data_IF_753406646248
#
_entry.id   IF_753406646248
#
_cell.length_a   1.000
_cell.length_b   1.000
_cell.length_c   1.000
_cell.angle_alpha   90.00
_cell.angle_beta   90.00
_cell.angle_gamma   90.00
#
_symmetry.space_group_name_H-M   'P 1'
#
loop_
_entity.id
_entity.type
_entity.pdbx_description
1 polymer ?
#
# COMPACT_ATOMS: atom_id res chain seq x y z
N UNK A 1 19.35 52.02 47.23
CA UNK A 1 19.22 51.27 45.77
C UNK A 1 19.45 49.67 45.67
N UNK A 2 18.71 48.94 45.90
CA UNK A 2 18.94 47.58 46.09
C UNK A 2 17.35 47.22 45.40
N UNK A 3 17.27 46.83 43.90
CA UNK A 3 15.83 46.37 43.83
C UNK A 3 16.15 45.71 42.37
N UNK A 4 16.99 45.20 41.71
CA UNK A 4 16.59 45.00 40.29
C UNK A 4 17.77 43.61 39.91
N UNK A 5 16.76 42.53 40.69
CA UNK A 5 17.76 41.16 40.86
C UNK A 5 16.65 39.90 40.49
N UNK A 6 15.66 39.91 40.57
CA UNK A 6 14.69 38.95 39.82
C UNK A 6 14.04 38.87 38.78
N UNK A 7 14.41 39.30 37.85
CA UNK A 7 13.70 39.20 36.60
C UNK A 7 14.07 37.84 35.25
N UNK A 8 15.10 37.86 35.68
CA UNK A 8 15.85 37.04 34.54
C UNK A 8 15.68 35.74 34.52
N UNK A 9 15.29 34.95 36.05
CA UNK A 9 15.02 33.59 35.91
C UNK A 9 14.29 32.78 35.09
N UNK A 10 13.28 33.60 35.13
CA UNK A 10 11.62 32.55 34.05
C UNK A 10 12.05 31.65 33.20
N UNK A 11 12.56 33.02 32.18
CA UNK A 11 12.26 32.96 30.84
C UNK A 11 12.92 31.21 29.80
N UNK A 12 13.67 30.76 30.84
CA UNK A 12 14.62 29.62 29.87
C UNK A 12 13.80 28.32 30.11
N UNK A 13 12.83 27.91 31.35
CA UNK A 13 12.32 26.65 31.21
C UNK A 13 11.12 26.44 30.38
N UNK A 14 10.85 27.42 29.56
CA UNK A 14 9.62 26.78 28.51
C UNK A 14 9.98 26.14 27.54
N UNK A 15 11.28 26.32 27.48
CA UNK A 15 11.91 25.64 25.44
C UNK A 15 11.91 24.08 25.71
N UNK A 16 11.51 23.32 26.52
CA UNK A 16 12.28 22.23 27.03
C UNK A 16 11.02 21.26 26.40
N UNK A 17 9.75 21.50 26.76
CA UNK A 17 8.90 20.88 27.27
C UNK A 17 8.32 20.54 25.24
N UNK A 18 8.61 21.48 24.38
CA UNK A 18 7.78 21.20 23.09
C UNK A 18 8.49 19.76 22.20
N UNK A 19 10.06 19.58 22.53
CA UNK A 19 10.87 18.39 21.77
C UNK A 19 10.34 17.19 22.26
N UNK A 20 9.83 16.98 23.12
CA UNK A 20 10.05 15.59 23.91
C UNK A 20 8.17 15.05 23.37
N UNK A 21 7.18 15.84 23.09
CA UNK A 21 5.79 15.54 22.81
C UNK A 21 5.56 15.34 21.00
N UNK A 22 6.63 15.70 20.52
CA UNK A 22 6.66 15.50 19.10
C UNK A 22 7.07 13.66 18.67
N UNK A 23 8.42 13.87 19.61
CA UNK A 23 9.12 12.28 19.37
C UNK A 23 7.76 10.99 20.28
N UNK A 24 7.42 11.35 20.96
CA UNK A 24 6.03 10.57 21.48
C UNK A 24 4.94 10.01 20.54
N UNK A 25 4.39 11.14 19.97
CA UNK A 25 3.44 11.15 19.22
C UNK A 25 3.57 10.21 17.84
N UNK A 26 4.75 10.69 17.43
CA UNK A 26 5.08 9.24 15.96
C UNK A 26 5.47 8.19 16.48
N UNK A 27 6.02 8.15 17.36
CA UNK A 27 6.10 6.75 18.16
C UNK A 27 4.79 5.86 18.65
N UNK A 28 3.65 6.61 18.92
CA UNK A 28 2.21 5.97 18.72
C UNK A 28 1.86 5.90 17.95
N UNK A 29 1.88 6.38 17.13
CA UNK A 29 1.53 6.49 15.63
C UNK A 29 2.34 4.83 14.87
N UNK A 30 3.02 4.96 15.13
CA UNK A 30 4.48 3.95 14.81
C UNK A 30 3.57 1.87 15.42
N UNK A 31 3.27 2.45 17.13
CA UNK A 31 2.88 1.19 17.57
C UNK A 31 1.60 0.94 17.35
N UNK A 32 0.63 2.18 17.33
CA UNK A 32 -0.69 1.69 16.65
C UNK A 32 -0.99 1.46 15.45
N UNK A 33 -0.16 1.38 14.39
CA UNK A 33 0.07 0.94 12.69
C UNK A 33 0.57 -0.48 13.03
N UNK A 34 1.70 -0.86 13.67
CA UNK A 34 1.72 -2.07 13.96
C UNK A 34 0.44 -3.24 15.00
N UNK A 35 -0.25 -2.26 15.66
CA UNK A 35 -0.73 -3.24 16.55
C UNK A 35 -1.86 -3.76 15.96
N UNK A 36 -2.64 -2.47 14.71
CA UNK A 36 -3.45 -3.09 13.63
C UNK A 36 -3.21 -3.52 12.62
N UNK A 37 -2.13 -4.49 12.19
CA UNK A 37 -1.47 -5.33 11.41
C UNK A 37 -1.01 -5.18 10.02
N UNK A 38 -1.06 -4.00 9.91
CA UNK A 38 -0.71 -3.09 8.45
C UNK A 38 0.48 -3.87 7.67
N UNK A 39 1.37 -4.43 8.31
CA UNK A 39 2.34 -4.81 7.97
C UNK A 39 2.20 -6.48 7.06
N UNK A 40 1.16 -6.83 7.90
CA UNK A 40 0.13 -8.16 7.27
C UNK A 40 0.05 -7.68 6.04
N UNK A 41 -1.04 -7.05 6.05
CA UNK A 41 -1.60 -6.27 5.19
C UNK A 41 -0.63 -6.15 3.64
N UNK A 42 0.41 -5.41 4.33
CA UNK A 42 1.23 -5.13 3.06
C UNK A 42 1.45 -6.81 2.30
N UNK A 43 1.96 -7.65 3.08
CA UNK A 43 2.11 -8.90 2.72
C UNK A 43 1.15 -9.59 1.85
N UNK A 44 0.09 -9.31 2.13
CA UNK A 44 -1.28 -10.26 1.57
C UNK A 44 -1.23 -9.41 0.26
N UNK A 45 -1.41 -7.88 0.37
CA UNK A 45 -1.02 -6.97 -1.43
C UNK A 45 0.09 -7.36 -1.95
N UNK A 46 1.66 -7.28 -1.64
CA UNK A 46 2.21 -8.08 -2.25
C UNK A 46 2.24 -8.88 -2.60
N UNK A 47 1.82 -9.87 -1.87
CA UNK A 47 1.81 -11.73 -2.49
C UNK A 47 0.20 -11.48 -3.54
N UNK A 48 -0.82 -10.67 -3.59
CA UNK A 48 -1.66 -10.87 -4.10
C UNK A 48 -1.40 -9.96 -5.42
N UNK A 49 -0.28 -8.95 -6.06
CA UNK A 49 0.27 -8.53 -6.88
C UNK A 49 0.78 -9.64 -7.58
N UNK A 50 1.98 -10.26 -6.94
CA UNK A 50 2.51 -11.16 -7.93
C UNK A 50 1.93 -12.44 -8.17
N UNK A 51 1.20 -12.59 -7.50
CA UNK A 51 0.21 -14.05 -8.06
C UNK A 51 -0.91 -13.54 -9.03
N UNK A 52 -1.55 -12.28 -9.46
CA UNK A 52 -2.10 -11.55 -10.48
C UNK A 52 -1.48 -11.55 -11.39
N UNK A 53 -0.17 -11.49 -11.10
CA UNK A 53 0.77 -11.65 -12.78
C UNK A 53 0.71 -13.01 -13.03
N UNK A 54 1.30 -14.24 -12.46
CA UNK A 54 1.34 -15.31 -12.54
C UNK A 54 0.33 -16.09 -13.35
N UNK A 55 -1.04 -15.26 -13.46
CA UNK A 55 -1.96 -15.75 -13.80
C UNK A 55 -2.06 -15.66 -15.36
N UNK A 56 -1.39 -14.05 -16.08
CA UNK A 56 -1.29 -14.03 -16.94
C UNK A 56 0.19 -14.25 -17.66
N UNK A 57 0.51 -15.42 -18.84
CA UNK A 57 1.83 -15.56 -19.01
C UNK A 57 1.92 -15.10 -20.16
N UNK A 58 2.64 -15.22 -20.24
CA UNK A 58 3.71 -14.79 -22.17
C UNK A 58 2.97 -15.47 -22.82
N UNK A 59 3.16 -16.97 -22.61
CA UNK A 59 2.38 -17.82 -23.67
C UNK A 59 0.73 -17.30 -23.70
N UNK A 60 0.53 -17.09 -22.42
CA UNK A 60 -1.39 -16.68 -22.68
C UNK A 60 -1.80 -15.30 -23.35
N UNK A 61 -0.80 -14.53 -23.51
CA UNK A 61 -0.42 -13.39 -24.15
C UNK A 61 -0.38 -13.41 -25.84
N UNK A 62 0.53 -14.04 -26.03
CA UNK A 62 0.63 -14.73 -27.39
C UNK A 62 -0.52 -15.90 -28.08
N UNK A 63 -1.01 -16.54 -27.41
CA UNK A 63 -2.02 -17.23 -27.80
C UNK A 63 -3.24 -16.18 -28.18
N UNK A 64 -3.40 -15.25 -27.67
CA UNK A 64 -4.40 -14.25 -27.80
C UNK A 64 -3.96 -13.06 -28.81
N UNK A 65 -2.65 -12.25 -28.63
CA UNK A 65 -2.65 -12.03 -29.78
C UNK A 65 -0.81 -12.35 -29.87
N UNK A 66 -0.80 -13.01 -30.94
CA UNK A 66 0.12 -13.50 -31.76
C UNK A 66 1.12 -12.63 -31.74
N UNK A 67 1.22 -10.94 -31.94
CA UNK A 67 1.64 -10.32 -32.48
C UNK A 67 2.51 -8.89 -30.89
N UNK A 68 2.16 -9.86 -29.77
CA UNK A 68 2.01 -9.18 -28.21
C UNK A 68 3.30 -8.65 -28.19
N UNK A 69 4.20 -9.50 -28.36
CA UNK A 69 5.88 -9.70 -28.30
C UNK A 69 6.75 -9.11 -29.62
N UNK A 70 6.23 -8.51 -30.26
CA UNK A 70 6.39 -8.03 -31.62
C UNK A 70 6.99 -9.37 -32.68
N UNK A 71 5.73 -10.27 -32.39
CA UNK A 71 5.73 -11.70 -33.41
C UNK A 71 6.62 -12.75 -32.76
N UNK A 72 7.47 -12.73 -31.64
CA UNK A 72 7.97 -13.28 -30.93
C UNK A 72 7.25 -14.40 -30.35
N UNK A 73 7.69 -15.37 -30.24
CA UNK A 73 6.39 -16.85 -29.58
C UNK A 73 7.44 -17.97 -29.32
N UNK A 74 6.79 -19.12 -28.79
CA UNK A 74 7.36 -19.96 -27.87
C UNK A 74 7.91 -20.99 -29.04
N UNK A 75 9.26 -21.08 -28.79
CA UNK A 75 9.49 -22.19 -29.56
C UNK A 75 10.81 -21.28 -30.60
N UNK A 76 10.61 -19.77 -30.60
CA UNK A 76 11.62 -19.00 -30.97
C UNK A 76 13.58 -19.07 -30.22
N UNK A 77 14.36 -18.65 -30.77
CA UNK A 77 15.50 -18.69 -30.17
C UNK A 77 15.73 -17.28 -28.86
N UNK A 78 15.18 -16.76 -29.37
CA UNK A 78 14.55 -15.46 -28.25
C UNK A 78 13.42 -15.22 -27.25
N UNK A 79 12.95 -16.62 -27.38
CA UNK A 79 11.70 -16.47 -26.07
C UNK A 79 11.85 -16.52 -25.02
N UNK A 80 13.15 -17.26 -24.59
CA UNK A 80 13.94 -16.89 -23.01
C UNK A 80 14.17 -16.18 -21.96
N UNK A 81 14.75 -14.64 -23.46
CA UNK A 81 14.54 -13.01 -22.99
C UNK A 81 13.24 -12.73 -23.02
N UNK A 82 11.80 -12.75 -23.99
CA UNK A 82 10.90 -12.66 -23.57
C UNK A 82 10.39 -12.57 -22.40
N UNK A 83 10.33 -14.05 -21.77
CA UNK A 83 10.09 -14.67 -20.36
C UNK A 83 10.39 -14.12 -19.47
N UNK A 84 11.96 -13.89 -19.21
CA UNK A 84 12.82 -13.45 -18.33
C UNK A 84 12.26 -11.41 -18.26
N UNK A 85 12.61 -11.09 -19.38
CA UNK A 85 11.76 -9.54 -19.62
C UNK A 85 10.90 -9.00 -18.74
N UNK A 86 9.33 -10.11 -19.06
CA UNK A 86 8.16 -10.10 -18.65
C UNK A 86 7.95 -10.45 -17.15
N UNK A 87 9.21 -11.53 -16.62
CA UNK A 87 9.12 -11.44 -15.18
C UNK A 87 9.55 -10.44 -14.27
N UNK A 88 10.80 -9.86 -14.53
CA UNK A 88 11.70 -8.43 -14.12
C UNK A 88 10.32 -7.43 -14.26
N UNK A 89 9.54 -7.45 -15.63
CA UNK A 89 8.75 -6.31 -15.29
C UNK A 89 7.75 -6.12 -14.29
N UNK A 90 7.43 -7.22 -14.17
CA UNK A 90 6.53 -7.84 -12.90
C UNK A 90 7.14 -7.88 -11.65
N UNK A 91 8.11 -8.49 -11.09
CA UNK A 91 8.94 -7.58 -10.04
C UNK A 91 9.11 -6.43 -9.85
N UNK A 92 9.33 -5.41 -10.80
CA UNK A 92 9.27 -4.04 -10.59
C UNK A 92 7.99 -3.64 -10.31
N UNK A 93 7.12 -3.92 -11.04
CA UNK A 93 5.73 -3.27 -11.06
C UNK A 93 5.04 -3.18 -9.42
N UNK A 94 5.22 -4.60 -8.90
CA UNK A 94 4.69 -5.08 -7.83
C UNK A 94 6.22 -4.48 -6.66
N UNK A 95 7.44 -3.85 -6.87
CA UNK A 95 8.25 -3.73 -5.86
C UNK A 95 7.60 -2.61 -4.59
N UNK A 96 6.85 -1.84 -5.85
CA UNK A 96 6.51 -0.50 -4.67
C UNK A 96 4.67 -0.69 -4.81
N UNK A 97 4.79 -0.08 -3.60
CA UNK A 97 5.24 0.80 -2.74
C UNK A 97 5.89 -0.25 -1.77
N UNK A 98 7.17 0.10 -1.31
CA UNK A 98 7.76 -1.34 -0.23
C UNK A 98 7.12 -0.93 1.02
N UNK A 99 7.41 -1.94 1.97
CA UNK A 99 6.81 -2.03 2.88
C UNK A 99 7.20 -0.66 4.02
N UNK A 100 8.29 0.09 4.18
CA UNK A 100 8.67 1.13 4.68
C UNK A 100 7.46 2.52 4.15
N UNK A 101 7.68 2.26 2.89
CA UNK A 101 6.62 3.39 2.01
C UNK A 101 5.10 3.47 2.87
N UNK A 102 4.81 1.95 2.75
CA UNK A 102 3.21 1.81 2.86
C UNK A 102 3.17 2.15 4.44
N UNK A 103 3.95 1.59 5.31
CA UNK A 103 3.49 1.52 6.98
C UNK A 103 4.16 3.03 6.85
N UNK A 104 4.95 4.23 6.51
CA UNK A 104 5.59 5.36 6.09
C UNK A 104 3.95 6.40 6.36
N UNK A 105 3.55 5.83 5.07
CA UNK A 105 2.46 6.41 4.73
C UNK A 105 1.24 6.68 5.79
N UNK A 106 0.99 5.45 6.22
CA UNK A 106 0.09 5.38 7.36
C UNK A 106 0.74 6.11 8.64
N UNK A 107 1.40 5.58 9.33
CA UNK A 107 2.24 6.50 10.56
C UNK A 107 1.88 7.92 10.46
N UNK A 108 2.56 8.24 9.29
CA UNK A 108 2.45 9.94 9.05
C UNK A 108 0.55 10.35 9.47
N UNK A 109 -0.45 9.50 8.55
CA UNK A 109 -1.76 9.77 8.17
C UNK A 109 -1.93 9.79 9.94
N UNK A 110 -1.60 8.74 10.69
CA UNK A 110 -2.44 8.62 12.19
C UNK A 110 -2.12 9.98 12.83
N UNK A 111 -0.50 10.07 12.70
CA UNK A 111 0.31 11.58 13.64
C UNK A 111 -0.40 12.58 13.22
N UNK A 112 -0.79 12.98 12.03
CA UNK A 112 -1.01 14.28 11.14
C UNK A 112 -2.26 14.08 12.43
N UNK A 113 -3.59 13.33 11.94
CA UNK A 113 -4.76 13.39 11.85
C UNK A 113 -5.36 12.89 13.62
N UNK A 114 -4.60 12.01 14.38
CA UNK A 114 -4.72 11.95 15.67
C UNK A 114 -3.96 12.73 16.86
N UNK A 115 -4.92 12.85 17.92
CA UNK A 115 -4.08 13.44 19.08
C UNK A 115 -3.37 12.16 19.55
N UNK A 116 -2.24 12.88 21.03
CA UNK A 116 -1.94 11.81 21.31
C UNK A 116 -2.62 11.04 22.39
N UNK A 117 -3.72 11.28 22.54
CA UNK A 117 -4.24 11.01 23.37
C UNK A 117 -5.61 10.06 22.86
N UNK A 118 -5.91 10.51 21.47
CA UNK A 118 -6.81 9.08 20.60
C UNK A 118 -5.41 8.25 20.41
N UNK A 119 -4.48 8.44 20.26
CA UNK A 119 -3.66 7.09 19.65
C UNK A 119 -3.74 6.13 20.84
N UNK A 120 -3.01 6.92 21.62
CA UNK A 120 -3.18 6.16 23.34
C UNK A 120 -4.51 5.28 23.36
N UNK A 121 -5.34 6.16 23.54
CA UNK A 121 -6.77 5.29 23.65
C UNK A 121 -7.02 4.34 22.71
N UNK A 122 -6.51 4.48 21.41
CA UNK A 122 -6.61 3.56 20.14
C UNK A 122 -6.14 2.44 20.54
N UNK A 123 -4.36 2.52 20.69
CA UNK A 123 -3.90 1.28 21.42
C UNK A 123 -4.20 0.63 22.49
N UNK A 124 -4.86 1.32 23.51
CA UNK A 124 -5.63 0.40 24.51
C UNK A 124 -6.81 -0.21 23.95
N UNK A 125 -7.46 0.18 23.38
CA UNK A 125 -8.37 -0.59 22.80
C UNK A 125 -7.58 -1.80 22.00
N UNK A 126 -7.37 -1.52 20.61
CA UNK A 126 -7.07 -2.80 19.74
C UNK A 126 -5.63 -3.23 20.39
N UNK A 127 -5.22 -3.47 21.36
CA UNK A 127 -4.34 -4.13 22.65
C UNK A 127 -5.45 -4.91 23.33
N UNK A 128 -6.54 -5.18 23.74
CA UNK A 128 -7.73 -5.45 24.24
C UNK A 128 -7.86 -7.01 23.33
N UNK A 129 -8.75 -8.31 23.91
CA UNK A 129 -9.07 -9.24 23.06
C UNK A 129 -10.15 -8.91 21.77
N UNK A 130 -10.80 -8.00 22.12
CA UNK A 130 -12.07 -7.73 21.42
C UNK A 130 -11.58 -6.83 20.45
N UNK A 131 -10.53 -5.78 20.34
CA UNK A 131 -9.53 -4.78 20.00
C UNK A 131 -8.80 -5.98 18.27
N UNK A 132 -8.16 -6.89 19.04
CA UNK A 132 -7.27 -8.09 18.16
C UNK A 132 -8.45 -8.79 17.25
N UNK A 133 -9.56 -8.99 17.87
CA UNK A 133 -10.34 -9.83 16.97
C UNK A 133 -10.96 -8.44 15.79
N UNK A 134 -11.17 -7.60 16.32
CA UNK A 134 -11.61 -7.02 15.11
C UNK A 134 -10.38 -6.27 14.12
N UNK A 135 -9.38 -6.31 14.54
CA UNK A 135 -8.00 -6.23 13.46
C UNK A 135 -8.30 -7.15 12.54
N UNK A 136 -8.15 -8.42 13.34
CA UNK A 136 -8.54 -9.68 12.36
C UNK A 136 -9.24 -9.82 10.97
N UNK A 137 -10.44 -9.32 11.72
CA UNK A 137 -11.46 -9.21 11.09
C UNK A 137 -11.47 -7.98 9.97
N UNK A 138 -11.08 -7.19 10.24
CA UNK A 138 -10.44 -5.91 9.28
C UNK A 138 -9.53 -6.05 7.97
N UNK A 139 -8.62 -7.00 8.46
CA UNK A 139 -7.55 -7.15 7.82
C UNK A 139 -8.34 -8.44 7.08
N UNK A 140 -9.06 -9.65 7.35
CA UNK A 140 -9.73 -10.48 6.63
C UNK A 140 -10.69 -10.05 5.02
N UNK A 141 -11.17 -8.94 6.01
CA UNK A 141 -12.37 -7.70 4.91
C UNK A 141 -11.80 -7.22 4.24
N UNK A 142 -10.35 -6.63 4.22
CA UNK A 142 -9.56 -5.85 3.33
C UNK A 142 -9.37 -7.09 2.24
N UNK A 143 -9.09 -8.27 2.46
CA UNK A 143 -8.41 -8.93 1.41
C UNK A 143 -9.47 -9.78 0.69
N UNK A 144 -10.54 -9.69 1.13
CA UNK A 144 -11.58 -10.74 0.24
C UNK A 144 -12.16 -9.95 -0.70
N UNK A 145 -12.58 -8.64 -0.03
CA UNK A 145 -12.44 -7.16 -1.08
C UNK A 145 -11.61 -7.17 -1.90
N UNK A 146 -10.15 -7.12 -1.94
CA UNK A 146 -9.48 -6.70 -3.08
C UNK A 146 -9.74 -7.95 -4.03
N UNK A 147 -9.72 -9.57 -3.61
CA UNK A 147 -10.07 -10.55 -4.55
C UNK A 147 -11.26 -10.31 -4.87
N UNK A 148 -12.44 -10.11 -4.75
CA UNK A 148 -14.12 -9.63 -5.21
C UNK A 148 -13.84 -8.49 -6.21
N UNK A 149 -13.17 -7.58 -5.92
CA UNK A 149 -12.65 -7.16 -6.80
C UNK A 149 -12.38 -6.65 -8.07
N UNK A 150 -10.71 -7.83 -8.04
CA UNK A 150 -10.58 -8.59 -9.12
C UNK A 150 -11.26 -9.26 -9.99
N UNK A 151 -11.90 -10.06 -9.52
CA UNK A 151 -13.52 -11.02 -10.68
C UNK A 151 -13.99 -9.87 -10.68
N UNK A 152 -14.90 -9.23 -10.26
CA UNK A 152 -15.72 -8.22 -10.66
C UNK A 152 -14.86 -7.20 -11.73
N UNK A 153 -13.82 -6.83 -11.50
CA UNK A 153 -13.42 -6.03 -12.74
C UNK A 153 -12.95 -6.62 -14.06
N UNK A 154 -12.48 -7.90 -13.97
CA UNK A 154 -12.23 -8.60 -15.50
C UNK A 154 -13.25 -8.99 -16.04
N UNK A 155 -14.56 -8.51 -15.60
CA UNK A 155 -15.86 -8.58 -16.65
C UNK A 155 -16.06 -6.99 -17.04
N UNK A 156 -15.92 -6.04 -16.15
CA UNK A 156 -15.94 -4.45 -17.15
C UNK A 156 -15.22 -4.29 -17.49
N UNK A 157 -14.08 -4.52 -17.30
CA UNK A 157 -12.78 -4.24 -18.16
C UNK A 157 -12.81 -4.69 -19.60
N UNK A 158 -13.29 -6.04 -19.81
CA UNK A 158 -13.24 -6.97 -21.06
C UNK A 158 -14.67 -5.92 -21.91
N UNK A 159 -15.69 -5.85 -21.19
CA UNK A 159 -16.88 -5.35 -22.04
C UNK A 159 -16.54 -3.25 -22.10
N UNK A 160 -15.71 -3.17 -21.54
CA UNK A 160 -15.24 -1.60 -21.64
C UNK A 160 -14.42 -1.91 -22.93
N UNK A 161 -13.19 -2.14 -22.99
CA UNK A 161 -12.72 -3.26 -23.82
C UNK A 161 -13.05 -3.00 -25.89
N UNK A 162 -14.04 -3.83 -25.36
CA UNK A 162 -15.02 -4.19 -26.59
C UNK A 162 -15.69 -2.88 -26.96
N UNK A 163 -16.28 -2.37 -26.33
CA UNK A 163 -16.96 -1.14 -26.52
C UNK A 163 -15.66 -0.27 -27.03
N UNK A 164 -14.87 0.00 -26.57
CA UNK A 164 -14.10 0.91 -26.99
C UNK A 164 -13.17 0.47 -28.69
N UNK A 165 -13.05 -0.48 -28.80
CA UNK A 165 -12.35 -0.67 -29.98
C UNK A 165 -13.54 -1.27 -31.18
N UNK A 166 -14.95 -1.55 -31.20
CA UNK A 166 -16.50 -1.04 -31.77
C UNK A 166 -16.12 0.29 -31.55
N UNK A 167 -15.98 1.19 -31.20
CA UNK A 167 -15.77 2.81 -31.73
C UNK A 167 -14.87 3.06 -32.26
N UNK A 168 -13.68 2.52 -32.01
CA UNK A 168 -12.62 2.54 -32.68
C UNK A 168 -12.74 2.44 -34.46
N UNK A 169 -13.48 1.04 -34.32
CA UNK A 169 -13.42 1.00 -35.76
C UNK A 169 -14.48 1.53 -36.54
N UNK A 170 -15.74 2.09 -36.01
CA UNK A 170 -17.03 3.08 -36.76
C UNK A 170 -16.08 4.33 -36.86
N UNK A 171 -14.66 4.49 -36.34
CA UNK A 171 -14.11 5.88 -37.09
C UNK A 171 -13.12 5.83 -38.36
N UNK A 172 -12.80 4.51 -37.85
CA UNK A 172 -12.03 4.19 -39.25
C UNK A 172 -12.38 4.08 -40.71
N UNK A 173 -13.77 3.52 -41.00
CA UNK A 173 -14.87 3.43 -42.02
C UNK A 173 -15.16 4.18 -42.82
#
# INVERSE_FOLDING_TARGET
MNGFRYVVGVAVLLAVTCAHAEGSKAKLAQDFVKLVGYDKQYDDYHKSCINTYQGVSPESLVSKQPNYFYGIKPGDDKWPLVVSAYKEYFENACAHPTRKEFVGVLVRSYEVNLSEEDLQRAIAFYSSPLGQRLSDAGQLAAKNSYASWVEVNKKYVTEAVLKFQKRLSDIVQ
#
